data_IF_458751691485
#
_entry.id   IF_458751691485
#
_cell.length_a   1.000
_cell.length_b   1.000
_cell.length_c   1.000
_cell.angle_alpha   90.00
_cell.angle_beta   90.00
_cell.angle_gamma   90.00
#
_symmetry.space_group_name_H-M   'P 1'
#
loop_
_entity.id
_entity.type
_entity.pdbx_description
1 polymer ?
#
# COMPACT_ATOMS: atom_id res chain seq x y z
N UNK A 1 23.01 6.72 7.29
CA UNK A 1 22.28 7.83 8.31
C UNK A 1 20.95 7.82 8.08
N UNK A 2 20.00 7.63 8.91
CA UNK A 2 18.25 7.41 9.31
C UNK A 2 17.90 8.23 9.10
N UNK A 3 17.21 8.37 7.40
CA UNK A 3 16.02 9.72 7.21
C UNK A 3 14.92 9.98 7.68
N UNK A 4 14.15 11.34 7.90
CA UNK A 4 13.38 11.31 8.32
C UNK A 4 11.90 10.27 7.40
N UNK A 5 12.26 10.18 6.21
CA UNK A 5 11.00 9.02 5.81
C UNK A 5 11.32 7.74 6.33
N UNK A 6 12.76 6.97 6.30
CA UNK A 6 13.12 5.74 6.54
C UNK A 6 12.54 5.02 8.47
N UNK A 7 12.58 6.72 9.06
CA UNK A 7 12.36 6.74 10.48
C UNK A 7 10.18 6.38 10.24
N UNK A 8 9.91 7.20 9.80
CA UNK A 8 8.35 6.91 9.56
C UNK A 8 8.06 5.44 9.17
N UNK A 9 8.44 4.83 8.04
CA UNK A 9 8.29 3.85 7.26
C UNK A 9 8.54 2.37 7.91
N UNK A 10 9.49 2.84 9.19
CA UNK A 10 9.73 1.88 10.19
C UNK A 10 8.65 1.78 11.21
N UNK A 11 8.15 2.96 11.54
CA UNK A 11 6.79 3.15 12.62
C UNK A 11 5.39 2.90 12.14
N UNK A 12 5.49 3.01 10.43
CA UNK A 12 4.43 2.32 9.96
C UNK A 12 4.17 1.04 9.86
N UNK A 13 5.73 -0.08 9.16
CA UNK A 13 5.50 -1.31 9.32
C UNK A 13 5.66 -1.71 10.95
N UNK A 14 6.39 -0.91 12.21
CA UNK A 14 5.84 -1.93 13.45
C UNK A 14 3.90 -1.44 13.37
N UNK A 15 3.32 -0.50 13.43
CA UNK A 15 2.33 -0.30 13.16
C UNK A 15 1.60 -1.53 12.71
N UNK A 16 1.34 -1.73 11.36
CA UNK A 16 1.12 -3.21 10.59
C UNK A 16 1.35 -3.99 10.75
N UNK A 17 2.52 -4.50 11.60
CA UNK A 17 3.28 -5.68 12.57
C UNK A 17 1.96 -5.79 13.90
N UNK A 18 1.88 -4.84 14.14
CA UNK A 18 1.20 -5.03 15.98
C UNK A 18 -0.79 -4.66 15.38
N UNK A 19 -1.28 -4.18 14.64
CA UNK A 19 -2.14 -3.88 14.61
C UNK A 19 -2.98 -4.64 12.79
N UNK A 20 -2.62 -5.68 12.52
CA UNK A 20 -2.94 -5.48 11.06
C UNK A 20 -4.15 -5.40 10.82
N UNK A 21 -4.70 -4.36 9.55
CA UNK A 21 -6.23 -4.62 9.08
C UNK A 21 -6.49 -6.11 8.59
N UNK A 22 -7.73 -6.43 8.75
CA UNK A 22 -8.55 -7.54 8.25
C UNK A 22 -8.30 -8.09 6.64
N UNK A 23 -7.96 -8.98 6.29
CA UNK A 23 -7.27 -9.50 4.66
C UNK A 23 -6.22 -8.64 4.75
N UNK A 24 -5.36 -7.95 4.86
CA UNK A 24 -4.70 -6.90 4.33
C UNK A 24 -3.01 -7.40 4.78
N UNK A 25 -1.87 -7.70 4.54
CA UNK A 25 -0.46 -7.63 4.93
C UNK A 25 0.55 -7.26 4.18
N UNK A 26 1.64 -6.47 4.85
CA UNK A 26 3.11 -5.58 3.93
C UNK A 26 3.87 -6.15 4.86
N UNK A 27 4.87 -5.71 4.02
CA UNK A 27 6.60 -5.77 4.55
C UNK A 27 7.51 -4.97 3.63
N UNK A 28 8.34 -4.22 4.17
CA UNK A 28 9.48 -4.02 3.18
C UNK A 28 10.60 -4.93 2.78
N UNK A 29 10.76 -4.80 1.53
CA UNK A 29 12.14 -5.44 0.65
C UNK A 29 13.22 -5.61 1.89
N UNK A 30 13.86 -6.80 1.53
CA UNK A 30 14.89 -6.88 2.70
C UNK A 30 15.90 -6.25 2.89
N UNK A 31 16.02 -5.44 1.64
CA UNK A 31 17.52 -4.68 1.10
C UNK A 31 17.28 -3.22 1.43
N UNK A 32 16.04 -2.90 0.76
CA UNK A 32 15.24 -1.53 0.42
C UNK A 32 14.31 -1.56 1.34
N UNK A 33 13.97 -0.77 2.47
CA UNK A 33 12.70 0.27 3.49
C UNK A 33 11.71 0.57 2.19
N UNK A 34 12.21 1.70 1.29
CA UNK A 34 11.55 1.96 0.12
C UNK A 34 10.93 1.54 -0.59
N UNK A 35 11.01 0.27 -0.95
CA UNK A 35 10.25 -0.86 -1.35
C UNK A 35 9.60 -1.90 -0.58
N UNK A 36 8.26 -1.97 -0.71
CA UNK A 36 7.61 -3.08 -0.15
C UNK A 36 6.28 -3.23 -1.03
N UNK A 37 6.10 -5.23 -0.34
CA UNK A 37 5.82 -6.06 -1.20
C UNK A 37 4.52 -5.97 -0.19
N UNK A 38 2.94 -6.13 -0.68
CA UNK A 38 1.97 -6.06 0.40
C UNK A 38 0.87 -6.51 -0.67
N UNK A 39 0.12 -7.67 0.73
CA UNK A 39 -1.31 -8.67 -0.34
C UNK A 39 -2.41 -8.06 0.54
N UNK A 40 -3.62 -8.02 -0.56
CA UNK A 40 -4.77 -7.78 -0.12
C UNK A 40 -5.66 -8.90 -0.43
N UNK A 41 -6.27 -9.57 0.75
CA UNK A 41 -7.35 -10.79 0.52
C UNK A 41 -8.86 -9.88 -0.24
N UNK A 42 -9.00 -10.28 -1.14
CA UNK A 42 -10.35 -10.07 -1.73
C UNK A 42 -11.43 -10.04 -0.78
N UNK A 43 -12.43 -8.88 -0.55
CA UNK A 43 -13.22 -9.13 0.54
C UNK A 43 -14.27 -10.25 0.29
N UNK A 44 -14.89 -10.79 1.47
CA UNK A 44 -16.22 -11.52 1.05
C UNK A 44 -17.26 -10.52 0.56
N UNK A 45 -18.51 -11.60 0.16
CA UNK A 45 -19.61 -10.67 -0.70
C UNK A 45 -18.95 -9.81 -2.03
N UNK A 46 -17.89 -9.97 -2.33
CA UNK A 46 -17.68 -9.08 -3.67
C UNK A 46 -17.12 -10.46 -4.41
N UNK A 47 -16.98 -10.00 -6.00
CA UNK A 47 -16.50 -11.10 -7.31
C UNK A 47 -15.02 -11.01 -6.85
N UNK A 48 -14.48 -10.42 -5.52
CA UNK A 48 -13.01 -11.10 -5.72
C UNK A 48 -13.12 -11.81 -4.31
N UNK A 49 -13.71 -12.24 -3.88
CA UNK A 49 -13.86 -13.00 -2.79
C UNK A 49 -12.98 -14.15 -2.76
N UNK A 50 -12.24 -14.51 -1.91
CA UNK A 50 -11.28 -15.63 -2.15
C UNK A 50 -9.91 -15.25 -3.18
N UNK A 51 -10.06 -14.12 -3.40
CA UNK A 51 -8.63 -14.17 -4.26
C UNK A 51 -7.49 -13.69 -3.46
N UNK A 52 -6.84 -13.13 -3.72
CA UNK A 52 -5.28 -12.66 -3.33
C UNK A 52 -4.60 -11.69 -4.21
N UNK A 53 -4.21 -10.71 -3.65
CA UNK A 53 -4.04 -9.79 -4.63
C UNK A 53 -2.58 -9.19 -4.19
N UNK A 54 -1.56 -9.12 -4.99
CA UNK A 54 0.25 -8.44 -4.60
C UNK A 54 0.35 -7.33 -5.03
N UNK A 55 0.88 -6.51 -4.58
CA UNK A 55 0.84 -5.22 -4.60
C UNK A 55 2.27 -4.91 -4.36
N UNK A 56 3.02 -3.89 -4.48
CA UNK A 56 4.29 -2.90 -4.74
C UNK A 56 3.97 -1.36 -4.35
N UNK A 57 4.80 -1.34 -3.24
CA UNK A 57 4.41 0.20 -3.12
C UNK A 57 6.34 1.05 -3.00
N UNK A 58 6.03 1.49 -3.79
CA UNK A 58 7.77 2.56 -3.53
C UNK A 58 7.51 4.15 -3.28
N UNK A 59 8.19 4.18 -2.13
CA UNK A 59 8.43 5.30 -1.33
C UNK A 59 9.56 6.21 -1.81
N UNK A 60 9.73 7.21 -1.60
CA UNK A 60 10.52 8.27 -1.94
C UNK A 60 11.17 8.72 -0.76
N UNK A 61 12.09 9.40 -0.33
CA UNK A 61 12.66 10.53 0.66
C UNK A 61 11.96 11.67 0.93
N UNK A 62 10.84 11.63 0.13
CA UNK A 62 10.21 13.11 0.27
C UNK A 62 8.43 12.24 1.43
N UNK A 63 8.43 11.30 1.42
CA UNK A 63 7.57 10.84 2.27
C UNK A 63 7.76 10.88 4.01
N UNK A 64 6.59 11.73 4.26
CA UNK A 64 5.24 11.33 4.18
C UNK A 64 4.26 12.64 3.47
N UNK A 65 5.73 13.50 3.31
CA UNK A 65 4.83 14.82 2.70
C UNK A 65 4.61 14.60 1.02
N UNK A 66 4.91 13.38 0.01
CA UNK A 66 4.54 13.08 -0.81
C UNK A 66 4.21 11.24 -0.37
N UNK A 67 2.69 11.02 -1.45
CA UNK A 67 2.41 9.82 -1.69
C UNK A 67 3.16 8.79 -1.65
N UNK A 68 3.79 7.26 -1.59
CA UNK A 68 3.99 6.71 -2.49
C UNK A 68 3.23 6.22 -4.05
N UNK A 69 3.94 5.46 -4.83
CA UNK A 69 3.61 5.05 -5.98
C UNK A 69 3.45 3.88 -5.48
N UNK A 70 1.79 3.37 -5.70
CA UNK A 70 0.89 1.85 -5.60
C UNK A 70 0.91 1.48 -6.96
N UNK A 71 1.53 -0.32 -7.15
CA UNK A 71 0.89 -0.56 -8.05
C UNK A 71 0.30 -2.38 -7.85
N UNK A 72 -0.67 -2.93 -8.39
CA UNK A 72 -0.87 -3.90 -8.64
C UNK A 72 -0.26 -4.93 -9.00
N UNK A 73 0.82 -6.15 -8.77
CA UNK A 73 1.57 -6.99 -9.50
C UNK A 73 0.32 -8.31 -10.12
N UNK A 74 -0.43 -8.77 -9.15
CA UNK A 74 -2.01 -9.45 -9.41
C UNK A 74 -2.43 -9.19 -10.52
N UNK A 75 -2.76 -9.53 -12.13
CA UNK A 75 -3.68 -8.90 -12.99
C UNK A 75 -5.05 -8.49 -12.53
N UNK A 76 -5.56 -7.42 -12.22
CA UNK A 76 -6.48 -6.97 -11.47
C UNK A 76 -7.81 -6.55 -12.99
N UNK A 77 -8.68 -6.76 -12.52
CA UNK A 77 -10.39 -6.11 -13.27
C UNK A 77 -11.00 -5.51 -12.22
N UNK A 78 -10.76 -4.20 -12.48
CA UNK A 78 -11.20 -2.94 -11.24
C UNK A 78 -11.52 -1.87 -12.08
N UNK A 79 -12.26 -0.91 -12.44
CA UNK A 79 -12.37 0.36 -12.57
C UNK A 79 -11.88 1.11 -12.52
N UNK A 80 -11.06 1.27 -11.45
CA UNK A 80 -10.02 2.32 -10.60
C UNK A 80 -8.96 1.21 -10.84
N UNK A 81 -8.07 0.47 -11.68
CA UNK A 81 -7.02 -0.03 -11.70
C UNK A 81 -6.61 -0.30 -13.12
N UNK A 82 -5.62 0.26 -13.72
CA UNK A 82 -4.94 0.15 -15.24
C UNK A 82 -4.41 -0.96 -15.39
N UNK A 83 -4.55 -1.62 -17.03
CA UNK A 83 -3.98 -3.25 -17.45
C UNK A 83 -2.32 -2.67 -16.89
N UNK A 84 -1.55 -1.65 -16.65
CA UNK A 84 -0.57 -1.70 -16.22
C UNK A 84 -0.14 -2.26 -14.46
N UNK A 85 -1.67 -2.22 -13.72
CA UNK A 85 -1.56 -2.18 -12.40
C UNK A 85 -1.36 -1.03 -11.18
N UNK A 86 -1.54 0.58 -12.48
CA UNK A 86 -1.62 1.67 -11.72
C UNK A 86 -3.07 2.00 -10.95
N UNK A 87 -2.84 2.55 -9.74
CA UNK A 87 -4.02 2.86 -9.42
C UNK A 87 -5.16 4.54 -9.49
N UNK A 88 -6.08 4.35 -9.75
CA UNK A 88 -6.71 5.61 -10.05
C UNK A 88 -7.41 5.53 -8.65
N UNK A 89 -6.74 6.66 -7.38
CA UNK A 89 -7.28 6.52 -5.99
C UNK A 89 -6.92 7.84 -5.68
N UNK A 90 -7.87 8.56 -4.99
CA UNK A 90 -7.37 9.98 -5.07
C UNK A 90 -6.69 10.48 -3.98
N UNK A 91 -6.87 9.98 -2.80
CA UNK A 91 -5.58 9.92 -1.61
C UNK A 91 -4.36 10.25 -2.57
N UNK A 92 -3.82 8.87 -3.54
CA UNK A 92 -2.62 8.84 -3.57
C UNK A 92 -2.47 9.67 -4.71
N UNK A 93 -3.66 10.73 -5.15
CA UNK A 93 -3.22 11.88 -5.96
C UNK A 93 -2.86 13.53 -5.17
N UNK A 94 -4.13 13.52 -5.17
CA UNK A 94 -4.55 15.46 -5.13
C UNK A 94 -5.29 15.18 -3.29
N UNK A 95 -5.55 14.27 -3.09
CA UNK A 95 -6.37 14.12 -1.65
C UNK A 95 -5.23 13.34 -0.64
N UNK A 96 -3.80 13.33 -1.26
CA UNK A 96 -2.94 13.29 -0.06
C UNK A 96 -3.01 13.81 0.98
N UNK A 97 -2.74 12.81 2.11
CA UNK A 97 -2.43 13.63 3.62
C UNK A 97 -0.93 12.99 4.09
N UNK A 98 -0.32 13.84 4.69
CA UNK A 98 0.92 13.06 5.58
C UNK A 98 0.27 12.48 6.55
N UNK A 99 -0.76 12.52 6.96
CA UNK A 99 -1.14 11.69 8.26
C UNK A 99 -1.59 10.08 7.63
N UNK A 100 -1.87 9.77 6.32
CA UNK A 100 -1.79 8.31 6.11
C UNK A 100 -0.78 7.53 6.24
N UNK A 101 -0.69 6.50 6.91
CA UNK A 101 0.29 5.31 6.77
C UNK A 101 -0.24 4.18 5.76
N UNK A 102 0.92 3.24 5.90
CA UNK A 102 0.81 2.12 5.05
C UNK A 102 -0.70 1.30 5.19
N UNK A 103 -0.49 1.45 6.69
CA UNK A 103 -1.91 0.52 6.94
C UNK A 103 -3.30 1.10 6.16
N UNK A 104 -3.27 2.28 6.06
CA UNK A 104 -4.59 3.50 5.64
C UNK A 104 -4.68 3.60 4.41
N UNK A 105 -3.53 3.34 3.56
CA UNK A 105 -2.91 3.06 2.17
C UNK A 105 -3.61 1.57 1.50
N UNK A 106 -3.16 0.63 2.32
CA UNK A 106 -3.60 -0.56 1.78
C UNK A 106 -5.25 -0.81 2.60
N UNK A 107 -5.72 -0.12 3.18
CA UNK A 107 -7.38 -0.24 3.40
C UNK A 107 -8.13 0.15 2.57
N UNK A 108 -7.77 1.32 1.78
CA UNK A 108 -8.47 1.99 1.08
C UNK A 108 -8.87 1.80 -0.32
N UNK A 109 -7.58 0.44 -0.22
CA UNK A 109 -7.13 -0.04 -1.70
C UNK A 109 -8.40 -1.22 -1.51
N UNK A 110 -8.48 -2.23 -0.22
CA UNK A 110 -9.58 -2.89 -0.43
C UNK A 110 -10.64 -2.46 -0.45
N UNK A 111 -11.15 -3.22 -1.63
CA UNK A 111 -12.61 -2.45 -2.10
C UNK A 111 -13.14 -3.87 -2.53
#
# INVERSE_FOLDING_TARGET
MSTPARKRLMRDFKRLQQDPPAGISGAPQDNNIMLWNAVIFGPDDTPWDGGTFKLTLQFTEDYPNKPPTVRFVSRMFHPNIYADGSICLDILQNQWSPIYDVAAILTSIQV
#
